data_IF_760531584409
#
_entry.id   IF_760531584409
#
_cell.length_a   1.000
_cell.length_b   1.000
_cell.length_c   1.000
_cell.angle_alpha   90.00
_cell.angle_beta   90.00
_cell.angle_gamma   90.00
#
_symmetry.space_group_name_H-M   'P 1'
#
loop_
_entity.id
_entity.type
_entity.pdbx_description
1 polymer ?
#
# COMPACT_ATOMS: atom_id res chain seq x y z
N UNK A 1 -19.11 15.93 -18.97
CA UNK A 1 -20.05 15.81 -17.80
C UNK A 1 -19.82 17.15 -17.31
N UNK A 2 -21.12 17.50 -16.50
CA UNK A 2 -21.12 18.92 -15.93
C UNK A 2 -21.89 18.92 -14.43
N UNK A 3 -21.14 19.01 -13.68
CA UNK A 3 -21.37 18.47 -12.29
C UNK A 3 -21.79 19.87 -11.83
N UNK A 4 -22.53 19.91 -11.24
CA UNK A 4 -23.79 21.54 -10.84
C UNK A 4 -23.32 21.70 -9.35
N UNK A 5 -22.61 22.92 -8.93
CA UNK A 5 -21.71 23.51 -7.96
C UNK A 5 -22.57 23.67 -6.66
N UNK A 6 -24.24 23.89 -7.04
CA UNK A 6 -25.38 24.68 -6.10
C UNK A 6 -25.17 25.75 -5.61
N UNK A 7 -24.56 27.14 -6.23
CA UNK A 7 -24.46 28.45 -5.88
C UNK A 7 -24.62 28.89 -7.22
N UNK A 8 -25.34 30.33 -7.29
CA UNK A 8 -25.57 31.43 -7.91
C UNK A 8 -24.08 32.41 -8.05
N UNK A 9 -23.20 32.37 -6.91
CA UNK A 9 -21.82 33.03 -7.14
C UNK A 9 -20.80 31.85 -7.45
N UNK A 10 -19.94 33.05 -8.58
CA UNK A 10 -19.45 32.65 -9.53
C UNK A 10 -17.86 32.20 -8.21
N UNK A 11 -17.76 33.30 -7.33
CA UNK A 11 -16.48 32.99 -6.68
C UNK A 11 -16.44 31.88 -5.92
N UNK A 12 -17.46 31.31 -5.21
CA UNK A 12 -18.08 30.66 -4.56
C UNK A 12 -17.91 29.24 -5.49
N UNK A 13 -18.51 29.26 -6.84
CA UNK A 13 -18.47 28.01 -7.50
C UNK A 13 -17.21 27.33 -7.55
N UNK A 14 -16.45 28.74 -8.28
CA UNK A 14 -14.76 28.09 -8.31
C UNK A 14 -13.88 27.65 -7.16
N UNK A 15 -14.14 27.74 -6.14
CA UNK A 15 -13.97 27.51 -4.55
C UNK A 15 -13.95 26.10 -4.86
N UNK A 16 -15.60 25.87 -4.79
CA UNK A 16 -16.09 24.25 -5.38
C UNK A 16 -15.16 23.62 -5.68
N UNK A 17 -15.21 24.05 -7.24
CA UNK A 17 -15.09 23.39 -8.00
C UNK A 17 -13.55 22.76 -7.70
N UNK A 18 -12.63 23.27 -6.86
CA UNK A 18 -11.41 22.64 -6.79
C UNK A 18 -11.92 21.61 -6.04
N UNK A 19 -12.91 21.12 -5.01
CA UNK A 19 -12.44 19.94 -4.28
C UNK A 19 -13.41 18.86 -4.93
N UNK A 20 -14.33 19.82 -5.91
CA UNK A 20 -15.26 18.10 -6.91
C UNK A 20 -13.73 17.77 -7.88
N UNK A 21 -13.26 18.66 -8.57
CA UNK A 21 -12.27 18.37 -9.02
C UNK A 21 -11.37 16.85 -9.03
N UNK A 22 -11.10 17.74 -7.46
CA UNK A 22 -9.92 16.42 -6.78
C UNK A 22 -10.69 15.32 -6.50
N UNK A 23 -12.28 15.27 -6.08
CA UNK A 23 -13.01 14.13 -5.79
C UNK A 23 -13.25 13.28 -7.09
N UNK A 24 -13.06 14.06 -7.96
CA UNK A 24 -13.71 13.14 -9.34
C UNK A 24 -12.24 12.61 -10.19
N UNK A 25 -10.72 13.11 -9.92
CA UNK A 25 -9.76 12.70 -9.88
C UNK A 25 -9.07 11.44 -9.42
N UNK A 26 -9.39 11.55 -8.17
CA UNK A 26 -9.40 10.52 -7.05
C UNK A 26 -10.04 9.26 -7.60
N UNK A 27 -11.89 9.73 -8.16
CA UNK A 27 -12.63 8.55 -8.03
C UNK A 27 -11.98 7.95 -9.85
N UNK A 28 -11.64 8.81 -10.62
CA UNK A 28 -10.93 8.04 -11.97
C UNK A 28 -9.57 7.25 -11.81
N UNK A 29 -8.61 7.73 -10.57
CA UNK A 29 -7.44 7.22 -10.51
C UNK A 29 -7.85 5.76 -10.37
N UNK A 30 -9.46 5.51 -9.02
CA UNK A 30 -9.27 4.50 -8.39
C UNK A 30 -9.77 3.33 -9.29
N UNK A 31 -10.97 3.63 -10.14
CA UNK A 31 -11.11 2.53 -11.47
C UNK A 31 -10.52 2.41 -12.45
N UNK A 32 -9.56 3.45 -12.67
CA UNK A 32 -8.30 2.83 -13.42
C UNK A 32 -7.57 2.17 -12.83
N UNK A 33 -7.07 1.88 -11.59
CA UNK A 33 -6.28 0.98 -10.57
C UNK A 33 -7.18 0.05 -10.64
N UNK A 34 -8.81 0.10 -10.50
CA UNK A 34 -9.32 -1.17 -10.64
C UNK A 34 -8.97 -1.86 -11.60
N UNK A 35 -9.14 -1.37 -12.96
CA UNK A 35 -8.91 -2.11 -14.00
C UNK A 35 -7.74 -2.63 -14.37
N UNK A 36 -6.92 -2.18 -14.04
CA UNK A 36 -4.73 -2.60 -14.19
C UNK A 36 -4.89 -3.43 -13.39
N UNK A 37 -5.54 -4.20 -12.01
CA UNK A 37 -5.12 -5.01 -11.48
C UNK A 37 -4.22 -5.07 -10.34
N UNK A 38 -3.44 -3.62 -10.43
CA UNK A 38 -2.45 -3.60 -9.59
C UNK A 38 -3.19 -3.76 -8.23
N UNK A 39 -2.87 -4.41 -7.07
CA UNK A 39 -3.41 -4.57 -6.13
C UNK A 39 -2.65 -3.59 -4.74
N UNK A 40 -1.96 -2.82 -4.87
CA UNK A 40 -1.18 -1.72 -4.10
C UNK A 40 -1.69 -0.10 -5.05
N UNK A 41 -1.92 0.04 -6.14
CA UNK A 41 -2.20 1.31 -6.45
C UNK A 41 -3.47 1.03 -6.23
N UNK A 42 -4.54 -0.19 -6.35
CA UNK A 42 -6.48 -0.35 -5.71
C UNK A 42 -6.19 0.13 -3.95
N UNK A 43 -5.40 0.15 -3.89
CA UNK A 43 -5.40 0.28 -2.18
C UNK A 43 -5.43 1.62 -2.27
N UNK A 44 -3.92 1.89 -2.41
CA UNK A 44 -3.77 3.62 -2.15
C UNK A 44 -4.88 4.02 -3.28
N UNK A 45 -5.56 3.65 -4.09
CA UNK A 45 -6.71 4.75 -4.59
C UNK A 45 -8.02 4.48 -3.81
N UNK A 46 -8.30 3.42 -3.11
CA UNK A 46 -9.44 3.42 -2.17
C UNK A 46 -9.41 4.33 -0.64
N UNK A 47 -7.86 3.99 -0.31
CA UNK A 47 -7.70 4.83 0.95
C UNK A 47 -7.76 6.62 0.85
N UNK A 48 -7.52 7.19 -0.88
CA UNK A 48 -7.64 8.59 -1.13
C UNK A 48 -9.17 8.82 -1.34
N UNK A 49 -9.59 8.27 -1.92
CA UNK A 49 -11.15 8.38 -1.89
C UNK A 49 -11.79 7.91 -1.11
N UNK A 50 -11.07 7.08 0.20
CA UNK A 50 -12.14 7.12 1.15
C UNK A 50 -11.90 8.44 1.92
N UNK A 51 -10.68 9.37 1.96
CA UNK A 51 -11.00 10.38 2.65
C UNK A 51 -11.33 11.51 2.18
N UNK A 52 -11.19 11.54 0.78
CA UNK A 52 -11.88 12.65 0.16
C UNK A 52 -13.47 12.57 0.78
N UNK A 53 -13.90 11.58 0.38
CA UNK A 53 -15.35 11.48 1.07
C UNK A 53 -15.13 11.92 2.96
N UNK A 54 -14.40 11.89 3.51
CA UNK A 54 -14.55 12.08 4.64
C UNK A 54 -14.59 11.00 5.64
N UNK A 55 -14.61 9.80 5.43
CA UNK A 55 -14.20 8.72 5.68
C UNK A 55 -12.99 7.81 6.20
N UNK A 56 -12.37 7.69 7.00
CA UNK A 56 -11.21 7.05 7.19
C UNK A 56 -11.27 5.56 6.68
N UNK A 57 -10.52 4.81 5.61
CA UNK A 57 -9.93 3.90 5.55
C UNK A 57 -9.97 2.76 6.35
N UNK A 58 -10.53 1.49 5.97
CA UNK A 58 -10.57 0.82 6.82
C UNK A 58 -10.94 -0.73 5.76
N UNK A 59 -10.06 -1.76 5.92
CA UNK A 59 -10.38 -2.95 5.18
C UNK A 59 -11.89 -3.56 5.93
N UNK A 60 -12.56 -4.76 5.54
CA UNK A 60 -12.94 -5.35 4.98
C UNK A 60 -13.32 -6.15 6.66
N UNK A 61 -11.95 -6.78 7.04
CA UNK A 61 -11.77 -7.32 7.83
C UNK A 61 -11.66 -6.81 9.55
N UNK A 62 -11.10 -5.56 9.20
CA UNK A 62 -11.30 -4.01 9.99
C UNK A 62 -12.34 -4.00 10.64
N UNK A 63 -13.30 -3.57 9.76
CA UNK A 63 -15.00 -2.99 9.51
C UNK A 63 -15.56 -4.37 10.41
N UNK A 64 -15.56 -5.58 9.97
CA UNK A 64 -16.05 -6.20 10.62
C UNK A 64 -15.53 -7.18 11.96
N UNK A 65 -14.72 -6.59 12.32
CA UNK A 65 -14.47 -6.61 13.51
C UNK A 65 -14.60 -5.67 14.43
N UNK A 66 -14.90 -5.13 13.88
CA UNK A 66 -14.91 -3.68 14.61
C UNK A 66 -16.04 -2.89 15.50
N UNK A 67 -16.96 -1.73 15.79
CA UNK A 67 -17.89 -1.57 16.07
C UNK A 67 -19.17 -1.38 15.16
N UNK A 68 -20.67 -2.25 15.30
CA UNK A 68 -21.46 -2.54 14.31
C UNK A 68 -21.64 -0.72 13.89
N UNK A 69 -21.76 -0.12 14.93
CA UNK A 69 -22.45 1.27 14.47
C UNK A 69 -21.41 2.19 13.37
N UNK A 70 -20.32 1.75 13.33
CA UNK A 70 -19.45 2.60 12.52
C UNK A 70 -19.44 1.73 11.18
N UNK A 71 -20.00 0.58 11.34
CA UNK A 71 -20.71 0.20 9.74
C UNK A 71 -21.54 0.51 8.85
N UNK A 72 -22.80 0.46 9.74
CA UNK A 72 -23.67 0.93 9.80
C UNK A 72 -23.77 2.87 9.07
N UNK A 73 -23.52 3.11 9.92
CA UNK A 73 -23.05 4.85 9.68
C UNK A 73 -22.52 4.58 7.77
N UNK A 74 -21.47 3.89 7.86
CA UNK A 74 -21.12 3.85 6.43
C UNK A 74 -21.66 3.64 5.31
N UNK A 75 -22.64 2.44 5.80
CA UNK A 75 -23.82 1.62 4.55
C UNK A 75 -24.95 2.70 4.68
N UNK A 76 -25.45 3.59 5.75
CA UNK A 76 -26.55 4.35 5.74
C UNK A 76 -25.84 5.65 4.54
N UNK A 77 -24.84 6.07 4.74
CA UNK A 77 -24.40 7.21 3.93
C UNK A 77 -24.35 6.86 2.47
N UNK A 78 -24.22 5.80 1.80
CA UNK A 78 -24.00 5.30 0.72
C UNK A 78 -25.11 4.92 0.34
N UNK A 79 -26.27 4.87 1.08
CA UNK A 79 -27.53 4.45 0.58
C UNK A 79 -28.13 5.37 0.38
N UNK A 80 -28.18 7.13 0.86
CA UNK A 80 -28.60 8.16 1.16
C UNK A 80 -27.94 8.98 -0.59
N UNK A 81 -26.69 8.51 -0.44
CA UNK A 81 -26.08 9.62 -1.61
C UNK A 81 -26.83 8.51 -2.81
N UNK A 82 -27.31 7.38 -2.88
CA UNK A 82 -27.29 6.61 -3.95
C UNK A 82 -26.61 5.84 -5.06
N UNK A 83 -25.11 5.67 -4.16
CA UNK A 83 -24.15 5.11 -4.81
C UNK A 83 -23.69 3.66 -4.56
N UNK A 84 -24.79 2.94 -4.13
CA UNK A 84 -24.86 1.53 -3.55
C UNK A 84 -24.47 0.72 -4.87
N UNK A 85 -24.15 0.88 -6.24
CA UNK A 85 -23.72 0.28 -6.87
C UNK A 85 -22.29 0.68 -7.46
N UNK A 86 -21.82 1.61 -6.85
CA UNK A 86 -20.52 2.34 -7.54
C UNK A 86 -19.52 1.24 -6.84
N UNK A 87 -18.92 0.36 -7.63
CA UNK A 87 -18.09 -0.20 -7.13
C UNK A 87 -16.52 0.06 -6.56
N UNK A 88 -16.23 1.33 -6.99
CA UNK A 88 -14.80 1.94 -6.66
C UNK A 88 -15.49 2.80 -4.86
N UNK A 89 -17.01 3.28 -4.91
CA UNK A 89 -17.03 4.15 -3.92
C UNK A 89 -17.09 2.84 -2.76
N UNK A 90 -17.93 1.70 -2.91
CA UNK A 90 -18.14 0.83 -1.77
C UNK A 90 -16.19 0.26 -1.20
N UNK A 91 -15.77 -0.26 -2.34
CA UNK A 91 -14.33 -0.34 -1.95
C UNK A 91 -13.85 0.46 -1.12
N UNK A 92 -13.90 1.66 -1.87
CA UNK A 92 -12.83 3.03 -0.94
C UNK A 92 -13.81 2.98 0.93
N UNK A 93 -15.18 3.19 1.15
CA UNK A 93 -15.60 2.94 1.96
C UNK A 93 -16.10 1.92 2.99
N UNK A 94 -16.14 0.31 2.33
CA UNK A 94 -16.42 -0.49 2.98
C UNK A 94 -15.15 -1.43 2.85
N UNK A 95 -14.34 -1.09 2.47
CA UNK A 95 -13.26 -2.08 2.53
C UNK A 95 -12.69 -2.73 1.31
N UNK A 96 -13.11 -2.83 0.60
CA UNK A 96 -12.86 -4.18 -0.67
C UNK A 96 -11.88 -4.00 -1.25
N UNK A 97 -10.64 -3.77 -0.78
CA UNK A 97 -9.24 -3.65 -1.46
C UNK A 97 -8.26 -4.10 -0.35
N UNK A 98 -8.00 -5.51 -0.40
CA UNK A 98 -7.19 -5.64 1.00
C UNK A 98 -5.60 -5.06 0.89
N UNK A 99 -5.28 -4.67 2.39
CA UNK A 99 -4.08 -3.79 2.84
C UNK A 99 -3.27 -4.16 1.71
N UNK A 100 -2.07 -3.90 0.67
CA UNK A 100 -0.86 -4.32 0.12
C UNK A 100 0.14 -5.23 1.11
N UNK A 101 0.01 -6.27 0.93
CA UNK A 101 0.80 -6.85 1.40
C UNK A 101 2.38 -6.95 1.13
N UNK A 102 3.51 -5.97 1.81
CA UNK A 102 4.61 -5.23 1.41
C UNK A 102 5.66 -6.95 1.01
N UNK A 103 5.81 -6.77 -0.13
CA UNK A 103 6.76 -7.74 -0.42
C UNK A 103 8.22 -7.78 0.21
N UNK A 104 8.75 -8.88 0.39
CA UNK A 104 10.34 -9.34 0.77
C UNK A 104 10.92 -7.96 -0.60
N UNK A 105 10.87 -7.68 -1.69
CA UNK A 105 11.65 -6.93 -2.15
C UNK A 105 11.23 -5.34 -1.58
N UNK A 106 9.78 -5.16 -1.52
CA UNK A 106 9.80 -3.77 -1.30
C UNK A 106 10.32 -3.76 0.18
N UNK A 107 9.88 -4.61 1.33
CA UNK A 107 10.21 -4.47 2.56
C UNK A 107 11.62 -3.76 3.21
N UNK A 108 12.84 -4.12 1.91
CA UNK A 108 13.58 -3.78 2.35
C UNK A 108 13.66 -2.17 2.00
N UNK A 109 13.73 -1.56 0.82
CA UNK A 109 13.55 -0.46 0.61
C UNK A 109 13.05 0.38 1.45
N UNK A 110 11.89 0.34 1.85
CA UNK A 110 11.34 0.43 3.02
C UNK A 110 11.65 0.68 4.04
N UNK A 111 12.56 -0.24 4.45
CA UNK A 111 13.37 -0.15 5.38
C UNK A 111 14.44 0.57 5.17
N UNK A 112 15.03 0.99 4.41
CA UNK A 112 16.34 2.03 4.03
C UNK A 112 16.32 3.07 4.39
N UNK A 113 15.08 3.46 3.70
CA UNK A 113 14.33 4.77 3.68
C UNK A 113 14.46 4.93 5.13
N UNK A 114 13.34 4.55 5.99
CA UNK A 114 12.75 4.38 7.31
C UNK A 114 14.53 4.51 8.46
N UNK A 115 15.52 3.66 7.97
CA UNK A 115 16.85 3.88 8.57
C UNK A 115 17.48 5.06 8.12
N UNK A 116 17.59 5.97 7.92
CA UNK A 116 17.64 7.64 7.76
C UNK A 116 18.61 7.99 9.04
N UNK A 117 17.76 7.82 10.24
CA UNK A 117 18.76 7.65 11.59
C UNK A 117 20.19 7.24 11.63
N UNK A 118 20.15 5.81 11.11
CA UNK A 118 21.31 4.95 10.76
C UNK A 118 22.18 5.78 9.45
N UNK A 119 21.97 6.29 9.19
CA UNK A 119 22.82 6.55 7.82
C UNK A 119 22.78 8.45 7.89
N UNK A 120 22.41 9.04 8.76
CA UNK A 120 22.42 10.36 8.97
C UNK A 120 23.96 10.72 9.28
N UNK A 121 24.37 11.73 8.15
CA UNK A 121 25.72 12.25 8.33
C UNK A 121 26.29 11.61 7.26
N UNK A 122 25.96 10.43 6.83
CA UNK A 122 26.74 9.88 5.54
C UNK A 122 26.44 10.33 4.24
N UNK A 123 27.55 10.00 3.36
CA UNK A 123 27.71 10.75 1.86
C UNK A 123 26.75 9.43 1.40
N UNK A 124 26.41 9.76 0.36
CA UNK A 124 25.76 8.93 -0.80
C UNK A 124 26.30 6.93 -1.39
N UNK A 125 27.76 7.81 -1.18
CA UNK A 125 28.05 6.56 -1.31
C UNK A 125 28.56 5.55 -0.10
N UNK A 126 28.42 5.92 0.83
CA UNK A 126 28.18 5.47 1.67
C UNK A 126 27.34 4.70 2.68
N UNK A 127 26.14 5.53 1.64
CA UNK A 127 24.60 5.30 2.28
C UNK A 127 24.46 3.69 0.72
N UNK A 128 25.00 4.18 -0.39
CA UNK A 128 25.10 2.71 -1.25
C UNK A 128 25.80 1.55 -0.51
N UNK A 129 26.82 1.77 -0.22
CA UNK A 129 27.95 0.58 0.43
C UNK A 129 27.26 0.16 1.48
N UNK A 130 25.99 0.58 2.27
CA UNK A 130 25.77 0.26 3.50
C UNK A 130 24.39 -0.68 3.24
N UNK A 131 23.55 -0.10 2.31
CA UNK A 131 22.55 -0.57 1.71
C UNK A 131 22.68 -1.83 0.70
N UNK A 132 24.49 -2.22 -0.02
CA UNK A 132 24.31 -3.15 -0.91
C UNK A 132 24.87 -4.25 -0.18
N UNK A 133 24.90 -4.67 1.12
CA UNK A 133 25.02 -5.80 1.99
C UNK A 133 23.76 -6.62 2.06
N UNK A 134 22.75 -5.36 2.14
CA UNK A 134 21.54 -6.20 2.69
C UNK A 134 20.67 -6.06 1.55
N UNK A 135 20.76 -5.70 0.44
CA UNK A 135 19.81 -6.09 -0.59
C UNK A 135 20.31 -7.17 -1.32
N UNK A 136 21.66 -7.86 -1.22
CA UNK A 136 22.24 -8.96 -1.47
C UNK A 136 21.69 -9.94 -0.65
N UNK A 137 21.66 -9.75 0.35
CA UNK A 137 20.52 -10.39 1.66
C UNK A 137 18.89 -11.29 1.29
N UNK A 138 18.51 -10.05 0.64
CA UNK A 138 17.21 -10.21 0.55
C UNK A 138 16.94 -10.41 -0.95
N UNK A 139 18.00 -10.34 -1.97
CA UNK A 139 18.07 -11.00 -3.41
C UNK A 139 18.33 -12.41 -3.38
N UNK A 140 19.10 -12.74 -2.33
CA UNK A 140 19.35 -13.89 -2.17
C UNK A 140 18.21 -15.10 -1.62
N UNK A 141 17.77 -14.36 -0.44
CA UNK A 141 16.50 -15.50 0.04
C UNK A 141 15.27 -15.42 -0.83
N UNK A 142 14.90 -14.07 -1.83
CA UNK A 142 13.95 -13.92 -2.84
C UNK A 142 14.65 -15.18 -3.89
N UNK A 143 15.75 -14.96 -4.53
CA UNK A 143 16.19 -16.46 -5.54
C UNK A 143 15.86 -17.88 -4.71
N UNK A 144 15.62 -17.87 -3.31
CA UNK A 144 15.42 -19.36 -3.13
C UNK A 144 13.67 -19.68 -2.81
N UNK A 145 13.48 -18.67 -2.33
CA UNK A 145 12.00 -18.47 -1.85
C UNK A 145 10.65 -18.39 -2.61
N UNK A 146 11.36 -17.32 -3.40
CA UNK A 146 10.34 -16.37 -4.68
C UNK A 146 10.01 -15.02 -3.47
N UNK A 147 9.59 -13.99 -4.29
CA UNK A 147 9.25 -12.74 -4.04
C UNK A 147 7.66 -12.64 -3.17
N UNK A 148 7.73 -13.48 -2.05
CA UNK A 148 6.64 -13.43 -1.09
C UNK A 148 6.35 -12.54 -0.37
N UNK A 149 4.75 -12.07 -0.07
CA UNK A 149 4.54 -11.39 0.69
C UNK A 149 5.06 -11.55 2.16
N UNK A 150 5.86 -9.92 2.74
CA UNK A 150 6.42 -10.27 4.40
C UNK A 150 5.34 -10.87 5.31
N UNK A 151 3.98 -11.65 5.18
CA UNK A 151 3.43 -12.05 5.91
C UNK A 151 3.57 -13.30 5.66
N UNK A 152 3.67 -13.86 4.53
CA UNK A 152 3.65 -15.18 4.02
C UNK A 152 5.18 -15.83 4.18
N UNK A 153 6.07 -15.02 4.99
CA UNK A 153 7.46 -16.00 5.28
C UNK A 153 6.96 -16.56 6.10
N UNK A 154 7.31 -18.12 5.64
CA UNK A 154 7.66 -18.58 6.99
C UNK A 154 9.26 -19.28 7.56
N UNK A 155 9.08 -20.41 9.01
CA UNK A 155 9.67 -20.24 9.44
C UNK A 155 10.96 -21.65 8.35
N UNK A 156 10.38 -21.96 7.78
CA UNK A 156 10.37 -22.88 6.32
C UNK A 156 11.58 -21.87 5.52
N UNK A 157 10.77 -21.25 4.93
CA UNK A 157 11.92 -19.94 4.46
C UNK A 157 13.43 -19.96 4.82
N UNK A 158 12.88 -19.65 6.10
CA UNK A 158 14.53 -18.93 7.27
C UNK A 158 15.42 -20.21 7.28
N UNK A 159 15.20 -21.73 7.27
CA UNK A 159 15.79 -22.25 7.12
C UNK A 159 16.30 -22.63 5.77
N UNK A 160 15.74 -22.74 4.64
CA UNK A 160 16.35 -23.12 3.41
C UNK A 160 17.53 -21.80 3.11
N UNK A 161 16.92 -21.09 3.81
CA UNK A 161 17.93 -19.68 3.74
C UNK A 161 19.50 -20.35 4.32
N UNK A 162 19.31 -20.13 5.86
CA UNK A 162 20.40 -21.23 6.40
C UNK A 162 20.85 -22.43 5.87
N UNK A 163 20.46 -22.98 5.25
CA UNK A 163 20.75 -24.24 4.68
C UNK A 163 21.38 -24.74 3.50
N UNK A 164 21.47 -23.45 2.47
CA UNK A 164 21.82 -23.19 1.21
C UNK A 164 23.25 -22.12 1.78
N UNK A 165 23.27 -21.01 2.89
CA UNK A 165 24.49 -21.01 3.26
C UNK A 165 25.21 -21.52 3.63
N UNK A 166 25.44 -22.29 4.72
CA UNK A 166 25.76 -23.52 4.88
C UNK A 166 26.80 -24.03 4.02
N UNK A 167 25.92 -24.66 2.84
CA UNK A 167 26.23 -25.40 1.53
C UNK A 167 27.13 -24.46 0.52
N UNK A 168 27.28 -23.35 0.95
CA UNK A 168 28.25 -22.63 0.24
C UNK A 168 29.91 -22.35 0.87
N UNK A 169 29.47 -22.06 2.60
CA UNK A 169 30.55 -22.20 3.17
C UNK A 169 31.24 -23.73 3.19
N UNK A 170 30.66 -24.50 3.11
CA UNK A 170 31.12 -25.98 2.88
C UNK A 170 31.51 -26.24 1.44
N UNK A 171 31.46 -25.64 0.47
CA UNK A 171 31.83 -25.33 -0.83
C UNK A 171 33.25 -24.42 -0.72
N UNK A 172 33.21 -23.99 0.31
CA UNK A 172 35.04 -22.65 0.10
C UNK A 172 34.16 -21.78 -1.06
N UNK A 173 32.86 -21.30 -1.66
CA UNK A 173 32.66 -20.19 -1.96
C UNK A 173 32.75 -18.80 -1.27
N UNK A 174 32.62 -19.44 0.25
CA UNK A 174 32.42 -17.95 1.28
C UNK A 174 33.10 -18.08 2.29
N UNK A 175 33.87 -17.14 3.10
CA UNK A 175 34.22 -17.07 3.95
C UNK A 175 32.76 -17.27 5.33
N UNK A 176 33.19 -17.79 6.28
CA UNK A 176 32.38 -17.87 7.41
C UNK A 176 32.11 -16.48 8.12
N UNK A 177 33.05 -15.27 8.03
CA UNK A 177 33.34 -14.56 8.85
C UNK A 177 32.93 -13.11 7.92
N UNK A 178 32.32 -12.93 6.93
CA UNK A 178 31.91 -12.18 6.15
C UNK A 178 30.52 -11.31 5.88
#
# INVERSE_FOLDING_TARGET
MVVALKTDSEIEARLRAVEVERELAAYWVALEAGAQGDAAARFRASVELATRRGVAYRTAGELAGGPLDDLLRRLLKLSREGVLEDAAIIAAELGGDAAPTLRLSEALDAFIDEASDRTAGRSENQRRKWGAPRRKAVANLIALVGDKALSDVTRDDALALRTWWRGRVELGDVRADS
#
